data_IF_783532172124
#
_entry.id   IF_783532172124
#
_cell.length_a   1.000
_cell.length_b   1.000
_cell.length_c   1.000
_cell.angle_alpha   90.00
_cell.angle_beta   90.00
_cell.angle_gamma   90.00
#
_symmetry.space_group_name_H-M   'P 1'
#
loop_
_entity.id
_entity.type
_entity.pdbx_description
1 polymer ?
#
# COMPACT_ATOMS: atom_id res chain seq x y z
N UNK A 1 3.70 14.98 -1.17
CA UNK A 1 3.70 15.70 -2.42
C UNK A 1 4.83 16.31 -3.11
N UNK A 2 5.25 16.88 -1.60
CA UNK A 2 6.91 18.04 -2.06
C UNK A 2 7.71 17.15 -2.44
N UNK A 3 8.17 15.50 -2.58
CA UNK A 3 8.93 14.83 -2.66
C UNK A 3 8.77 14.25 -3.57
N UNK A 4 7.56 13.98 -4.09
CA UNK A 4 6.99 13.90 -5.90
C UNK A 4 7.57 15.08 -6.54
N UNK A 5 7.64 15.89 -6.25
CA UNK A 5 8.41 16.74 -7.03
C UNK A 5 9.52 17.25 -7.43
N UNK A 6 10.24 16.62 -6.06
CA UNK A 6 11.90 17.15 -6.21
C UNK A 6 12.25 15.94 -6.66
N UNK A 7 11.35 14.83 -6.90
CA UNK A 7 11.91 13.44 -7.85
C UNK A 7 11.87 14.05 -9.17
N UNK A 8 10.50 14.74 -9.32
CA UNK A 8 10.45 15.19 -11.07
C UNK A 8 11.66 16.33 -11.30
N UNK A 9 11.96 17.31 -10.82
CA UNK A 9 12.82 18.27 -10.72
C UNK A 9 14.32 17.32 -10.87
N UNK A 10 14.29 16.58 -10.32
CA UNK A 10 15.87 15.65 -10.04
C UNK A 10 16.00 14.76 -11.38
N UNK A 11 15.04 14.89 -12.12
CA UNK A 11 14.97 13.86 -13.33
C UNK A 11 15.19 12.46 -12.91
N UNK A 12 14.33 11.67 -11.69
CA UNK A 12 13.61 10.65 -11.39
C UNK A 12 12.92 10.02 -12.33
N UNK A 13 12.99 8.64 -12.65
CA UNK A 13 11.84 7.90 -13.72
C UNK A 13 11.29 7.84 -13.00
N UNK A 14 10.84 7.64 -11.79
CA UNK A 14 9.45 7.80 -10.96
C UNK A 14 9.69 7.79 -9.54
N UNK A 15 9.02 7.19 -9.05
CA UNK A 15 8.65 6.80 -7.02
C UNK A 15 8.42 5.03 -7.05
N UNK A 16 9.53 4.35 -6.65
CA UNK A 16 9.70 3.18 -6.42
C UNK A 16 9.33 3.40 -4.90
N UNK A 17 9.12 3.87 -4.35
CA UNK A 17 8.36 3.46 -2.66
C UNK A 17 7.72 4.84 -2.42
N UNK A 18 6.17 5.08 -2.06
CA UNK A 18 5.77 5.96 -1.35
C UNK A 18 4.93 5.23 -0.58
N UNK A 19 5.47 5.96 0.62
CA UNK A 19 5.71 5.25 2.43
C UNK A 19 4.02 5.95 2.38
N UNK A 20 3.16 5.61 2.81
CA UNK A 20 1.71 5.71 3.21
C UNK A 20 1.44 6.20 4.84
N UNK A 21 2.41 6.40 5.63
CA UNK A 21 2.31 6.15 7.20
C UNK A 21 1.84 7.97 7.14
N UNK A 22 2.51 8.56 6.59
CA UNK A 22 2.16 10.08 6.67
C UNK A 22 0.87 10.37 6.72
N UNK A 23 -0.24 9.61 6.06
CA UNK A 23 -1.55 9.79 5.68
C UNK A 23 -2.68 9.54 7.69
N UNK A 24 -1.74 8.90 8.32
CA UNK A 24 -2.13 8.13 9.48
C UNK A 24 -1.75 8.94 10.65
N UNK A 25 -0.33 9.40 10.64
CA UNK A 25 0.32 10.29 11.72
C UNK A 25 -0.25 11.75 11.20
N UNK A 26 -0.04 12.07 13.22
CA UNK A 26 -0.41 13.59 13.10
C UNK A 26 -1.67 14.03 13.07
N UNK A 27 -2.97 12.93 13.68
CA UNK A 27 -3.99 12.89 13.23
C UNK A 27 -5.07 12.16 14.12
N UNK A 28 -6.13 12.39 14.51
CA UNK A 28 -7.46 11.41 15.48
C UNK A 28 -7.94 10.65 15.14
N UNK A 29 -8.02 10.43 13.46
CA UNK A 29 -9.13 9.33 13.06
C UNK A 29 -8.33 8.91 11.75
N UNK A 30 -8.97 7.59 11.70
CA UNK A 30 -7.98 6.82 10.13
C UNK A 30 -8.58 8.11 9.33
N UNK A 31 -7.52 7.79 8.00
CA UNK A 31 -7.96 8.51 6.92
C UNK A 31 -9.00 8.11 6.25
N UNK A 32 -10.07 8.92 5.74
CA UNK A 32 -10.95 8.05 4.61
C UNK A 32 -10.34 7.56 3.27
N UNK A 33 -11.35 7.09 2.48
CA UNK A 33 -10.72 6.56 1.28
C UNK A 33 -10.58 7.55 0.91
N UNK A 34 -11.66 8.29 0.63
CA UNK A 34 -11.57 10.33 -0.55
C UNK A 34 -9.85 10.79 0.07
N UNK A 35 -9.59 11.03 1.30
CA UNK A 35 -8.76 11.35 1.63
C UNK A 35 -7.59 11.25 1.11
N UNK A 36 -7.41 9.45 1.36
CA UNK A 36 -6.29 8.78 0.74
C UNK A 36 -6.01 8.98 -1.25
N UNK A 37 -7.69 8.81 -1.81
CA UNK A 37 -7.37 8.44 -2.78
C UNK A 37 -6.97 9.94 -3.52
N UNK A 38 -7.63 11.28 -3.03
CA UNK A 38 -6.64 12.55 -3.48
C UNK A 38 -5.52 12.53 -3.22
N UNK A 39 -4.80 11.94 -1.85
CA UNK A 39 -3.10 12.06 -2.06
C UNK A 39 -2.41 11.25 -3.20
N UNK A 40 -2.75 10.08 -3.09
CA UNK A 40 -2.52 8.97 -4.20
C UNK A 40 -2.54 9.77 -5.96
N UNK A 41 -3.53 10.16 -5.94
CA UNK A 41 -4.09 10.72 -7.23
C UNK A 41 -2.98 11.93 -7.37
N UNK A 42 -3.18 12.76 -6.70
CA UNK A 42 -2.07 13.74 -6.28
C UNK A 42 -0.17 13.73 -7.10
N UNK A 43 -0.24 12.15 -6.49
CA UNK A 43 0.84 12.28 -6.30
C UNK A 43 1.30 11.67 -7.79
N UNK A 44 0.32 10.51 -8.50
CA UNK A 44 0.05 9.98 -9.91
C UNK A 44 0.53 11.37 -10.84
N UNK A 45 -0.53 12.51 -10.45
CA UNK A 45 -0.33 13.53 -11.59
C UNK A 45 1.16 14.14 -11.51
N UNK A 46 2.00 14.56 -10.24
CA UNK A 46 2.81 15.01 -10.71
C UNK A 46 4.14 14.18 -11.04
N UNK A 47 3.54 13.15 -11.27
CA UNK A 47 4.69 11.97 -11.80
C UNK A 47 4.66 11.73 -13.49
N UNK A 48 3.27 12.52 -14.09
CA UNK A 48 3.14 12.71 -15.61
C UNK A 48 3.71 11.45 -16.32
N UNK A 49 2.98 10.16 -15.67
CA UNK A 49 2.71 9.57 -16.40
C UNK A 49 4.14 8.14 -15.95
N UNK A 50 5.06 8.49 -14.82
CA UNK A 50 6.15 7.77 -14.61
C UNK A 50 5.92 7.26 -13.11
N UNK A 51 6.19 5.88 -13.06
CA UNK A 51 5.61 5.20 -11.84
C UNK A 51 5.69 5.34 -10.61
N UNK A 52 4.56 4.77 -9.92
CA UNK A 52 4.37 5.22 -8.63
C UNK A 52 3.78 4.10 -7.64
N UNK A 53 4.93 3.48 -6.81
CA UNK A 53 4.80 2.41 -5.88
C UNK A 53 4.37 2.85 -4.79
N UNK A 54 3.38 2.73 -4.17
CA UNK A 54 2.66 2.72 -2.90
C UNK A 54 2.76 1.44 -2.26
N UNK A 55 3.84 1.77 -1.15
CA UNK A 55 3.32 1.08 0.08
C UNK A 55 2.31 0.86 0.40
N UNK A 56 1.78 -0.11 1.12
CA UNK A 56 0.09 -0.02 1.85
C UNK A 56 1.18 0.07 3.16
N UNK A 57 -0.58 0.28 4.14
CA UNK A 57 0.04 0.73 5.47
C UNK A 57 0.68 0.37 6.29
N UNK A 58 2.44 0.40 6.37
CA UNK A 58 3.51 -0.64 7.29
C UNK A 58 3.46 0.49 9.09
N UNK A 59 2.58 0.47 9.60
CA UNK A 59 2.05 0.90 11.37
C UNK A 59 2.02 -0.01 11.86
N UNK A 60 2.94 0.07 12.89
CA UNK A 60 3.30 -1.01 14.59
C UNK A 60 4.77 -1.01 14.42
N UNK A 61 5.48 -1.24 15.27
CA UNK A 61 6.92 -0.97 15.96
C UNK A 61 7.04 -0.13 17.15
N UNK A 62 7.95 1.05 16.19
CA UNK A 62 8.21 2.28 17.26
C UNK A 62 7.03 3.35 17.25
N UNK A 63 5.89 3.41 15.83
CA UNK A 63 5.29 4.20 15.38
C UNK A 63 3.99 4.11 16.32
N UNK A 64 3.85 5.43 17.47
CA UNK A 64 2.46 5.53 18.11
C UNK A 64 1.15 6.12 17.49
N UNK A 65 0.38 5.45 17.59
CA UNK A 65 -1.19 6.44 16.48
C UNK A 65 -2.06 5.53 17.43
N UNK A 66 -2.67 6.13 18.45
CA UNK A 66 -3.27 6.27 19.34
C UNK A 66 -4.89 5.93 19.52
N UNK A 67 -5.12 6.32 18.18
CA UNK A 67 -6.81 5.94 17.73
C UNK A 67 -6.87 4.57 16.72
N UNK A 68 -5.55 4.05 16.82
CA UNK A 68 -5.61 2.54 16.27
C UNK A 68 -5.70 1.61 17.02
N UNK A 69 -5.18 1.83 18.06
CA UNK A 69 -5.91 0.89 19.39
C UNK A 69 -4.44 -0.15 19.46
N UNK A 70 -3.71 0.25 18.94
CA UNK A 70 -2.37 -1.02 19.30
C UNK A 70 -1.91 -0.89 20.61
N UNK A 71 -1.93 -2.39 20.92
CA UNK A 71 -1.79 -2.76 22.00
C UNK A 71 -0.04 -2.85 22.01
N UNK A 72 0.45 -2.54 23.81
CA UNK A 72 2.09 -3.02 23.51
C UNK A 72 2.53 -4.05 23.47
N UNK A 73 3.12 -4.39 22.81
CA UNK A 73 3.83 -5.69 22.45
C UNK A 73 5.38 -5.53 23.17
N UNK A 74 5.68 -7.06 23.71
CA UNK A 74 7.55 -6.41 24.15
C UNK A 74 8.55 -6.54 23.05
N UNK A 75 8.28 -6.72 21.98
CA UNK A 75 9.16 -6.53 20.92
C UNK A 75 8.12 -5.79 19.35
N UNK A 76 8.01 -4.97 19.31
CA UNK A 76 7.05 -4.43 18.12
C UNK A 76 7.25 -4.53 17.03
N UNK A 77 9.00 -4.85 16.62
CA UNK A 77 9.32 -4.74 15.59
C UNK A 77 9.10 -6.41 14.95
N UNK A 78 9.18 -7.44 15.40
CA UNK A 78 8.24 -8.70 15.27
C UNK A 78 6.74 -9.06 15.43
N UNK A 79 6.18 -8.14 16.17
CA UNK A 79 4.65 -8.26 16.55
C UNK A 79 4.01 -7.80 15.39
N UNK A 80 2.69 -7.13 15.79
CA UNK A 80 1.31 -7.37 15.06
C UNK A 80 1.57 -6.02 13.90
N UNK A 81 1.87 -5.90 13.21
CA UNK A 81 2.30 -4.80 12.23
C UNK A 81 2.14 -4.71 10.79
N UNK A 82 1.99 -3.78 10.10
CA UNK A 82 2.16 -4.05 8.55
C UNK A 82 1.20 -4.80 8.05
N UNK A 83 1.30 -5.79 7.06
CA UNK A 83 -0.02 -6.60 6.59
C UNK A 83 -0.43 -7.33 7.61
N UNK A 84 -0.29 -7.83 8.20
CA UNK A 84 -0.69 -8.98 9.49
C UNK A 84 -2.12 -7.57 9.79
N UNK A 85 -1.29 -6.67 10.58
CA UNK A 85 -2.71 -5.40 10.72
C UNK A 85 -3.67 -5.21 10.26
N UNK A 86 -3.02 -5.33 8.66
CA UNK A 86 -4.34 -4.58 7.67
C UNK A 86 -5.05 -5.51 7.58
N UNK A 87 -4.35 -7.24 7.64
CA UNK A 87 -5.37 -8.48 6.86
C UNK A 87 -5.95 -8.78 8.27
N UNK A 88 -5.94 -8.36 9.64
CA UNK A 88 -6.85 -8.47 10.48
C UNK A 88 -8.04 -7.11 10.58
N UNK A 89 -7.79 -6.01 10.13
CA UNK A 89 -8.01 -4.97 10.41
C UNK A 89 -8.97 -4.64 8.60
N UNK A 90 -9.77 -5.92 8.03
CA UNK A 90 -9.87 -5.64 6.54
C UNK A 90 -10.93 -4.71 5.87
N UNK A 91 -11.07 -3.66 6.43
CA UNK A 91 -12.19 -2.45 6.30
C UNK A 91 -11.37 -1.48 6.05
N UNK A 92 -10.16 -1.55 7.03
CA UNK A 92 -9.66 -0.53 6.95
C UNK A 92 -8.37 -0.56 5.66
N UNK A 93 -8.03 -1.70 5.72
CA UNK A 93 -7.20 -1.90 4.74
C UNK A 93 -7.78 -2.19 3.05
N UNK A 94 -9.57 -2.23 2.93
CA UNK A 94 -10.01 -2.20 1.85
C UNK A 94 -10.38 -0.83 1.92
N UNK A 95 -10.58 0.31 2.68
CA UNK A 95 -10.08 1.81 2.51
C UNK A 95 -8.83 1.97 1.19
N UNK A 96 -7.78 1.79 2.34
CA UNK A 96 -6.95 2.07 1.39
C UNK A 96 -6.41 1.06 -0.09
N UNK A 97 -6.98 0.12 -0.18
CA UNK A 97 -6.96 -0.70 -1.23
C UNK A 97 -7.83 0.15 -2.68
N UNK A 98 -9.09 0.45 -2.00
CA UNK A 98 -10.16 1.24 -3.40
C UNK A 98 -9.26 2.61 -3.38
N UNK A 99 -8.95 3.20 -2.64
CA UNK A 99 -8.26 4.40 -2.90
C UNK A 99 -6.97 4.66 -3.71
N UNK A 100 -6.19 3.63 -3.66
CA UNK A 100 -4.98 3.41 -4.92
C UNK A 100 -5.61 2.97 -5.95
N UNK A 101 -6.57 1.99 -5.95
CA UNK A 101 -7.57 1.85 -7.18
C UNK A 101 -7.96 2.85 -7.99
N UNK A 102 -9.10 3.65 -7.06
CA UNK A 102 -9.40 4.53 -8.10
C UNK A 102 -8.25 5.68 -8.50
N UNK A 103 -6.99 5.83 -7.52
CA UNK A 103 -6.17 6.80 -8.03
C UNK A 103 -5.23 6.17 -9.18
N UNK A 104 -5.40 4.90 -9.65
CA UNK A 104 -4.88 4.51 -10.68
C UNK A 104 -4.95 4.45 -11.82
N UNK A 105 -6.54 5.37 -12.17
CA UNK A 105 -7.24 5.77 -13.24
C UNK A 105 -6.13 7.21 -14.02
N UNK A 106 -5.22 7.67 -12.89
CA UNK A 106 -4.65 8.60 -13.05
C UNK A 106 -3.07 9.04 -13.56
N UNK A 107 -2.53 7.62 -13.27
CA UNK A 107 -0.89 7.28 -13.30
C UNK A 107 -0.82 5.65 -13.26
N UNK A 108 0.69 5.38 -14.03
CA UNK A 108 1.25 4.08 -13.41
C UNK A 108 1.28 3.63 -12.18
N UNK A 109 -0.07 3.25 -11.14
CA UNK A 109 0.45 3.43 -10.02
C UNK A 109 0.85 1.64 -9.95
N UNK A 110 1.51 1.33 -8.68
CA UNK A 110 1.52 0.09 -8.11
C UNK A 110 0.88 0.00 -6.82
N UNK A 111 0.89 -1.57 -6.08
CA UNK A 111 0.72 -1.87 -5.04
C UNK A 111 2.08 -2.44 -4.78
N UNK A 112 2.18 -2.42 -3.55
CA UNK A 112 3.61 -3.37 -2.71
C UNK A 112 3.06 -3.68 -1.38
N UNK A 113 2.72 -4.68 -0.79
CA UNK A 113 2.48 -4.95 0.31
C UNK A 113 4.14 -5.04 1.27
N UNK A 114 3.89 -4.82 2.34
CA UNK A 114 5.39 -4.72 3.58
C UNK A 114 4.87 -5.99 4.55
N UNK A 115 6.19 -6.20 4.59
CA UNK A 115 6.55 -7.16 6.23
C UNK A 115 5.42 -8.57 5.03
N UNK A 116 5.29 -9.04 4.15
CA UNK A 116 5.53 -10.68 3.98
C UNK A 116 6.13 -11.60 3.99
N UNK A 117 5.94 -12.21 5.07
CA UNK A 117 6.69 -13.63 5.52
C UNK A 117 6.20 -14.51 4.73
N UNK A 118 4.76 -15.21 4.56
CA UNK A 118 4.44 -16.34 4.03
C UNK A 118 3.74 -16.03 3.05
N UNK A 119 3.58 -16.51 1.69
CA UNK A 119 2.78 -16.81 0.65
C UNK A 119 0.69 -16.44 0.97
N UNK A 120 0.43 -17.10 2.12
CA UNK A 120 -1.09 -17.43 1.78
C UNK A 120 -0.77 -15.27 2.72
N UNK A 121 -0.38 -14.90 3.46
CA UNK A 121 -0.16 -13.44 3.61
C UNK A 121 -0.72 -12.49 2.19
N UNK A 122 0.10 -12.92 1.61
CA UNK A 122 0.28 -12.74 -0.06
C UNK A 122 -1.17 -12.83 -0.93
N UNK A 123 -1.57 -14.15 -0.62
CA UNK A 123 -2.57 -14.42 -1.33
C UNK A 123 -3.75 -13.47 -0.69
N UNK A 124 -3.84 -13.50 0.24
CA UNK A 124 -4.96 -12.96 1.27
C UNK A 124 -4.99 -11.43 0.60
N UNK A 125 -3.76 -10.71 1.07
CA UNK A 125 -3.80 -9.49 0.20
C UNK A 125 -4.47 -9.33 -1.34
N UNK A 126 -3.93 -9.93 -2.00
CA UNK A 126 -4.31 -10.14 -3.64
C UNK A 126 -5.69 -10.53 -4.00
N UNK A 127 -6.53 -11.55 -2.45
CA UNK A 127 -7.85 -11.30 -2.83
C UNK A 127 -8.72 -10.36 -2.36
N UNK A 128 -8.10 -9.59 -1.60
CA UNK A 128 -8.90 -8.22 -0.99
C UNK A 128 -8.44 -7.60 -2.14
N UNK A 129 -7.68 -7.34 -2.81
CA UNK A 129 -7.16 -6.07 -4.23
C UNK A 129 -8.73 -6.82 -5.01
N UNK A 130 -9.05 -8.03 -5.75
CA UNK A 130 -9.62 -8.02 -6.00
C UNK A 130 -11.32 -7.90 -5.76
N UNK A 131 -11.05 -8.43 -4.31
CA UNK A 131 -12.67 -8.21 -3.35
C UNK A 131 -13.16 -6.56 -4.03
N UNK A 132 -11.85 -5.71 -4.00
CA UNK A 132 -11.96 -3.92 -4.08
C UNK A 132 -12.13 -3.96 -5.70
N UNK A 133 -11.20 -4.88 -6.51
CA UNK A 133 -11.73 -4.30 -7.99
C UNK A 133 -13.63 -4.31 -8.36
N UNK A 134 -13.68 -5.97 -8.06
CA UNK A 134 -15.15 -5.99 -7.91
C UNK A 134 -15.72 -5.13 -7.50
N UNK A 135 -15.78 -4.85 -6.52
CA UNK A 135 -17.07 -3.49 -5.77
C UNK A 135 -16.81 -2.20 -6.71
N UNK A 136 -15.61 -1.75 -6.92
CA UNK A 136 -15.44 -0.79 -7.54
C UNK A 136 -16.23 -0.44 -9.49
N UNK A 137 -16.29 -1.84 -9.62
CA UNK A 137 -16.79 -2.34 -10.94
C UNK A 137 -17.96 -2.18 -10.79
N UNK A 138 -18.52 -2.56 -9.98
CA UNK A 138 -20.21 -2.51 -9.16
C UNK A 138 -20.83 -1.35 -9.11
N UNK A 139 -19.60 -0.43 -8.84
CA UNK A 139 -19.86 1.15 -8.64
C UNK A 139 -19.53 1.86 -10.05
N UNK A 140 -19.41 1.61 -10.65
CA UNK A 140 -19.28 2.15 -12.36
C UNK A 140 -17.99 2.89 -12.12
N UNK A 141 -16.57 3.08 -10.92
CA UNK A 141 -15.34 3.76 -11.12
C UNK A 141 -14.58 3.27 -11.86
N UNK A 142 -13.90 4.09 -12.02
CA UNK A 142 -12.72 3.67 -12.70
C UNK A 142 -11.41 3.24 -12.10
N UNK A 143 -10.62 2.51 -12.58
CA UNK A 143 -9.15 2.02 -12.06
C UNK A 143 -7.96 1.34 -13.25
N UNK A 144 -7.45 1.30 -12.86
CA UNK A 144 -6.13 0.49 -13.80
C UNK A 144 -6.73 -1.63 -13.47
N UNK A 145 -7.56 -1.78 -14.66
CA UNK A 145 -7.53 -3.73 -14.28
C UNK A 145 -6.46 -3.82 -14.13
N UNK A 146 -5.32 -3.84 -14.84
CA UNK A 146 -3.83 -4.70 -15.00
C UNK A 146 -2.58 -4.19 -13.79
N UNK A 147 -3.56 -3.17 -12.58
CA UNK A 147 -2.78 -2.85 -11.36
C UNK A 147 -1.77 -4.02 -11.35
N UNK A 148 -0.37 -3.97 -10.96
CA UNK A 148 0.59 -4.75 -10.48
C UNK A 148 0.92 -4.49 -8.90
N UNK A 149 0.35 -5.62 -8.13
CA UNK A 149 0.95 -5.93 -7.18
C UNK A 149 1.94 -6.67 -6.54
N UNK A 150 2.63 -6.30 -5.71
CA UNK A 150 4.21 -6.74 -5.25
C UNK A 150 4.21 -6.72 -4.26
N UNK A 151 5.44 -6.97 -3.35
CA UNK A 151 5.95 -7.38 -2.21
C UNK A 151 7.25 -6.70 -1.51
N UNK A 152 7.35 -6.15 -1.04
CA UNK A 152 8.86 -5.74 -0.60
C UNK A 152 9.23 -6.76 0.57
N UNK A 153 10.56 -6.75 0.03
CA UNK A 153 11.41 -7.82 0.46
C UNK A 153 12.70 -7.57 1.33
N UNK A 154 11.53 -7.44 2.53
CA UNK A 154 12.19 -7.14 4.19
C UNK A 154 12.42 -7.84 4.85
N UNK A 155 11.96 -8.96 4.74
CA UNK A 155 12.00 -10.45 6.24
C UNK A 155 12.92 -11.36 5.60
N UNK A 156 13.41 -11.96 6.06
CA UNK A 156 14.63 -13.37 6.11
C UNK A 156 13.60 -14.00 5.21
N UNK A 157 12.34 -14.44 5.99
CA UNK A 157 11.39 -15.44 4.69
C UNK A 157 11.03 -15.12 3.47
N UNK A 158 10.82 -13.70 2.89
CA UNK A 158 10.60 -13.90 1.83
C UNK A 158 11.99 -13.41 1.11
N UNK A 159 12.93 -13.56 1.26
CA UNK A 159 14.30 -13.87 1.08
C UNK A 159 14.59 -15.26 0.22
N UNK A 160 14.17 -16.00 1.43
CA UNK A 160 14.17 -17.21 1.30
C UNK A 160 13.19 -17.89 0.29
N UNK A 161 11.89 -17.57 0.05
CA UNK A 161 10.63 -18.23 -1.20
C UNK A 161 10.61 -16.88 -2.00
N UNK A 162 11.82 -16.15 -2.21
CA UNK A 162 11.54 -15.33 -3.16
C UNK A 162 11.41 -15.94 -4.66
N UNK A 163 11.64 -17.31 -4.58
CA UNK A 163 11.18 -17.73 -5.99
C UNK A 163 10.01 -18.25 -5.88
N UNK A 164 9.15 -18.50 -5.34
CA UNK A 164 7.82 -18.65 -4.99
C UNK A 164 7.45 -17.48 -5.39
N UNK A 165 7.20 -16.43 -4.46
CA UNK A 165 6.94 -14.51 -4.66
C UNK A 165 7.09 -14.14 -5.74
N UNK A 166 8.16 -14.48 -6.69
CA UNK A 166 8.26 -14.16 -8.20
C UNK A 166 6.98 -14.77 -8.97
N UNK A 167 6.90 -16.17 -8.78
CA UNK A 167 5.73 -16.69 -9.84
C UNK A 167 4.35 -16.54 -9.24
N UNK A 168 3.90 -15.82 -8.49
CA UNK A 168 2.64 -15.45 -8.16
C UNK A 168 3.19 -13.96 -8.27
N UNK A 169 3.69 -13.22 -8.06
CA UNK A 169 3.91 -11.88 -8.56
C UNK A 169 4.98 -11.28 -9.27
N UNK A 170 5.03 -10.36 -9.73
CA UNK A 170 5.88 -9.09 -10.13
C UNK A 170 6.79 -8.85 -9.39
N UNK A 171 8.32 -8.90 -8.59
CA UNK A 171 8.81 -8.35 -7.52
C UNK A 171 8.98 -7.05 -7.93
N UNK A 172 8.57 -6.09 -6.83
CA UNK A 172 8.66 -4.45 -7.33
C UNK A 172 9.55 -4.27 -6.76
#
# INVERSE_FOLDING_TARGET
>A
TEDAVKAVDADGEGVGLFRTEFLFMDRTSIPTEDEQFEAYKKAALILKGKSLIIRTLDIGGDKDIPYLGLEKEENPFMGFRAIRYCLKNRELFKSQIKAILRASAFGDIKIMFPLITTMDELREGKKLVAECKADLRNMGINFNENIQVGVMVETASAAVIADMLAKEDRLL
#
